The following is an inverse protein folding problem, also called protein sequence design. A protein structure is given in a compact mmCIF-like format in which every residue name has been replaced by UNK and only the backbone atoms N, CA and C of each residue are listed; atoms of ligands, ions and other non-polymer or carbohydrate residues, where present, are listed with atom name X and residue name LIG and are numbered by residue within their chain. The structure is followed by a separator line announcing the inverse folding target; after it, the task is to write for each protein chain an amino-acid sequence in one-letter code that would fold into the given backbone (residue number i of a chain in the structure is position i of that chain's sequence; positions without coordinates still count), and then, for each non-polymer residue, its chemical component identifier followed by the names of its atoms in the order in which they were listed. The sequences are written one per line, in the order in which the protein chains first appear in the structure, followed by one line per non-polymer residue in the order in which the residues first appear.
data_IF_761436959790
#
_entry.id   IF_761436959790
#
_cell.length_a   1.000
_cell.length_b   1.000
_cell.length_c   1.000
_cell.angle_alpha   90.00
_cell.angle_beta   90.00
_cell.angle_gamma   90.00
#
_symmetry.space_group_name_H-M   'P 1'
#
loop_
_entity.id
_entity.type
_entity.pdbx_description
1 polymer ?
#
# COMPACT_ATOMS: atom_id res chain seq x y z
N UNK A 1 -20.44 20.39 -23.28
CA UNK A 1 -20.37 19.28 -22.47
C UNK A 1 -19.05 18.91 -22.49
N UNK A 2 -18.80 19.66 -21.20
CA UNK A 2 -17.34 19.26 -20.62
C UNK A 2 -17.13 18.42 -19.27
N UNK A 3 -16.10 17.12 -19.90
CA UNK A 3 -16.28 16.17 -18.24
C UNK A 3 -15.95 16.61 -17.25
N UNK A 4 -16.81 15.90 -16.62
CA UNK A 4 -16.40 16.40 -14.98
C UNK A 4 -14.72 16.31 -14.14
N UNK A 5 -14.85 15.94 -13.56
CA UNK A 5 -13.21 16.14 -12.67
C UNK A 5 -13.90 14.72 -12.21
N UNK A 6 -13.80 13.36 -12.12
CA UNK A 6 -14.46 12.44 -11.14
C UNK A 6 -13.65 12.56 -9.64
N UNK A 7 -13.88 11.42 -9.10
CA UNK A 7 -13.77 11.67 -7.32
C UNK A 7 -12.26 11.44 -7.26
N UNK A 8 -11.39 10.53 -7.67
CA UNK A 8 -10.32 10.55 -7.63
C UNK A 8 -9.43 11.51 -8.23
N UNK A 9 -10.02 12.20 -9.14
CA UNK A 9 -8.73 13.58 -9.56
C UNK A 9 -9.25 14.92 -8.63
N UNK A 10 -10.76 15.42 -7.79
CA UNK A 10 -10.76 15.94 -6.99
C UNK A 10 -10.30 15.79 -5.73
N UNK A 11 -10.08 14.66 -5.26
CA UNK A 11 -9.00 13.54 -4.28
C UNK A 11 -7.82 14.51 -4.18
N UNK A 12 -6.85 13.61 -5.29
CA UNK A 12 -5.58 14.27 -5.85
C UNK A 12 -5.18 15.72 -5.97
N UNK A 13 -6.21 16.57 -6.28
CA UNK A 13 -6.16 17.47 -6.38
C UNK A 13 -6.13 18.42 -5.04
N UNK A 14 -6.69 17.71 -3.98
CA UNK A 14 -6.80 18.23 -2.68
C UNK A 14 -5.52 17.62 -1.97
N UNK A 15 -5.24 16.61 -2.39
CA UNK A 15 -3.86 16.26 -1.47
C UNK A 15 -2.63 16.65 -2.28
N UNK A 16 -2.49 17.29 -3.65
CA UNK A 16 -1.62 17.91 -3.59
C UNK A 16 -1.05 17.24 -4.84
N UNK A 17 -1.54 15.71 -5.12
CA UNK A 17 -0.57 14.75 -6.17
C UNK A 17 -1.03 14.90 -7.67
N UNK A 18 -1.93 15.82 -7.74
CA UNK A 18 -1.85 16.32 -9.53
C UNK A 18 -0.82 17.04 -10.19
N UNK A 19 -0.51 17.00 -11.40
CA UNK A 19 0.47 17.61 -12.25
C UNK A 19 0.43 19.08 -12.06
N UNK A 20 1.20 19.81 -12.49
CA UNK A 20 0.81 21.45 -12.80
C UNK A 20 -0.01 21.59 -14.10
N UNK A 21 -0.47 20.54 -14.92
CA UNK A 21 -1.42 20.70 -16.19
C UNK A 21 -2.90 20.47 -15.74
N UNK A 22 -2.77 19.11 -15.07
CA UNK A 22 -3.77 18.47 -14.30
C UNK A 22 -4.73 19.23 -13.24
N UNK A 23 -3.89 19.76 -12.20
CA UNK A 23 -4.00 20.90 -11.36
C UNK A 23 -4.96 22.36 -11.76
N UNK A 24 -4.23 22.82 -12.86
CA UNK A 24 -5.21 24.01 -13.86
C UNK A 24 -5.91 23.58 -14.05
N UNK A 25 -6.51 22.37 -14.55
CA UNK A 25 -7.65 22.17 -15.59
C UNK A 25 -8.50 21.42 -14.36
N UNK A 26 -8.56 21.10 -13.35
CA UNK A 26 -9.15 20.98 -12.16
C UNK A 26 -9.40 22.17 -11.59
N UNK A 27 -8.71 23.09 -11.29
CA UNK A 27 -9.11 24.24 -10.66
C UNK A 27 -9.82 25.28 -11.38
N UNK A 28 -9.92 25.14 -12.78
CA UNK A 28 -10.62 26.42 -13.94
C UNK A 28 -12.10 25.65 -13.44
N UNK A 29 -12.00 24.32 -13.73
CA UNK A 29 -13.24 23.68 -13.67
C UNK A 29 -13.79 24.21 -12.18
N UNK A 30 -13.00 24.12 -11.14
CA UNK A 30 -14.07 24.17 -10.08
C UNK A 30 -14.50 25.92 -9.69
N UNK A 31 -13.86 26.47 -10.93
CA UNK A 31 -14.30 28.20 -10.76
C UNK A 31 -15.62 27.97 -11.58
N UNK A 32 -16.14 27.42 -12.22
CA UNK A 32 -17.45 27.06 -13.25
C UNK A 32 -18.43 26.23 -13.02
N UNK A 33 -17.93 25.49 -11.99
CA UNK A 33 -18.61 24.19 -11.83
C UNK A 33 -19.22 24.38 -10.12
N UNK A 34 -20.25 24.53 -9.93
CA UNK A 34 -21.04 24.26 -8.62
C UNK A 34 -20.89 22.59 -8.20
N UNK A 35 -21.12 21.91 -9.07
CA UNK A 35 -20.95 20.64 -8.75
C UNK A 35 -20.62 20.31 -7.96
N UNK A 36 -19.16 20.17 -8.81
CA UNK A 36 -18.05 20.12 -8.35
C UNK A 36 -17.06 20.71 -7.18
N UNK A 37 -17.36 21.73 -7.27
CA UNK A 37 -17.01 22.84 -6.32
C UNK A 37 -18.17 22.19 -4.75
N UNK A 38 -19.02 21.76 -4.66
CA UNK A 38 -19.76 21.61 -3.48
C UNK A 38 -18.85 20.09 -2.82
N UNK A 39 -19.05 19.06 -3.88
CA UNK A 39 -18.11 17.68 -3.56
C UNK A 39 -16.69 18.15 -2.99
N UNK A 40 -15.57 18.94 -3.64
CA UNK A 40 -14.51 18.77 -3.38
C UNK A 40 -14.20 19.87 -1.92
N UNK A 41 -15.48 20.92 -1.37
CA UNK A 41 -15.81 21.52 -0.23
C UNK A 41 -16.18 20.54 1.08
N UNK A 42 -16.85 19.48 0.54
CA UNK A 42 -17.31 18.08 1.35
C UNK A 42 -16.24 17.43 1.99
N UNK A 43 -15.34 17.24 0.70
CA UNK A 43 -14.32 16.10 1.41
C UNK A 43 -13.00 17.51 2.08
N UNK A 44 -13.04 18.35 1.74
CA UNK A 44 -11.61 19.52 2.66
C UNK A 44 -12.42 19.90 4.10
N UNK A 45 -13.91 19.77 4.08
CA UNK A 45 -14.32 19.86 5.62
C UNK A 45 -13.98 18.59 6.06
N UNK A 46 -13.99 17.73 5.87
CA UNK A 46 -14.12 16.08 6.45
C UNK A 46 -12.76 16.04 6.42
N UNK A 47 -11.06 16.11 5.75
CA UNK A 47 -9.79 16.36 5.96
C UNK A 47 -9.80 17.46 7.13
N UNK A 48 -10.09 18.82 6.96
CA UNK A 48 -10.02 20.08 8.12
C UNK A 48 -10.40 19.36 9.71
N UNK A 49 -11.87 18.52 9.63
CA UNK A 49 -11.98 17.99 11.17
C UNK A 49 -11.01 16.85 11.23
N UNK A 50 -10.42 15.80 10.71
CA UNK A 50 -9.09 15.14 10.66
C UNK A 50 -7.97 16.10 11.55
N UNK A 51 -7.79 16.63 10.67
CA UNK A 51 -6.54 17.67 11.74
C UNK A 51 -6.63 17.95 12.42
N UNK A 52 -7.76 18.63 12.75
CA UNK A 52 -8.64 18.89 14.51
C UNK A 52 -8.43 17.85 15.48
N UNK A 53 -8.16 16.40 14.61
CA UNK A 53 -8.18 15.91 15.90
C UNK A 53 -6.80 15.82 17.14
N UNK A 54 -6.81 15.32 18.17
CA UNK A 54 -5.45 16.03 19.09
C UNK A 54 -4.37 14.59 18.33
N UNK A 55 -3.34 15.41 18.48
CA UNK A 55 -2.22 14.77 18.01
C UNK A 55 -1.82 13.83 18.96
N UNK A 56 -2.13 12.34 19.19
CA UNK A 56 -1.01 11.07 19.72
C UNK A 56 0.15 10.82 19.37
N UNK A 57 1.07 11.30 20.77
CA UNK A 57 1.80 10.44 20.35
C UNK A 57 1.77 9.05 20.61
N UNK A 58 2.06 8.34 19.82
CA UNK A 58 2.46 6.53 19.59
C UNK A 58 3.05 6.53 20.80
N UNK A 59 2.54 5.47 21.54
CA UNK A 59 2.89 4.99 22.57
C UNK A 59 4.69 4.18 22.43
N UNK A 60 5.03 4.00 21.14
CA UNK A 60 6.08 3.14 20.80
C UNK A 60 7.18 4.48 20.05
N UNK A 61 8.45 4.33 20.44
CA UNK A 61 9.38 5.16 19.83
C UNK A 61 10.13 4.39 18.69
N UNK A 62 9.24 3.92 17.80
CA UNK A 62 10.14 3.39 16.68
C UNK A 62 11.61 3.31 16.11
N UNK A 63 11.95 4.63 16.48
CA UNK A 63 12.90 4.99 16.48
C UNK A 63 14.30 4.65 16.80
N UNK A 64 14.02 4.74 18.54
CA UNK A 64 14.40 3.96 19.19
C UNK A 64 14.24 2.07 19.31
N UNK A 65 13.33 1.30 18.67
CA UNK A 65 13.17 0.19 18.61
C UNK A 65 13.97 -0.05 17.02
N UNK A 66 14.17 0.85 16.24
CA UNK A 66 15.06 0.25 14.93
C UNK A 66 16.23 0.65 15.68
N UNK A 67 16.73 1.58 15.91
CA UNK A 67 17.99 1.58 16.48
C UNK A 67 18.84 0.32 17.40
N UNK A 68 17.83 -0.49 18.17
CA UNK A 68 17.81 -2.00 18.69
C UNK A 68 18.22 -3.50 17.53
N UNK A 69 17.94 -2.95 15.92
CA UNK A 69 17.89 -4.12 15.93
C UNK A 69 19.46 -4.10 15.35
N UNK A 70 20.07 -5.26 15.17
CA UNK A 70 21.12 -5.77 14.61
C UNK A 70 21.09 -5.66 13.36
N UNK A 71 22.21 -4.34 13.19
CA UNK A 71 22.72 -4.49 11.55
C UNK A 71 22.66 -5.62 10.82
N UNK A 72 21.91 -5.51 9.58
CA UNK A 72 21.94 -7.45 8.81
C UNK A 72 23.63 -7.02 8.64
N UNK A 73 23.93 -8.52 8.50
CA UNK A 73 25.34 -8.42 8.34
C UNK A 73 25.60 -8.15 6.69
N UNK A 74 26.29 -7.05 6.34
CA UNK A 74 26.48 -6.58 5.13
C UNK A 74 26.95 -8.13 4.05
N UNK A 75 26.55 -8.19 2.90
CA UNK A 75 26.38 -9.39 2.05
C UNK A 75 28.07 -9.37 2.03
N UNK A 76 28.67 -10.83 2.09
CA UNK A 76 29.63 -10.85 2.20
C UNK A 76 30.58 -10.29 1.36
N UNK A 77 31.12 -9.19 1.11
CA UNK A 77 31.98 -8.42 0.61
C UNK A 77 32.74 -9.43 -0.03
N UNK A 78 32.68 -9.90 -1.51
CA UNK A 78 33.31 -11.08 -2.57
C UNK A 78 34.77 -10.63 -2.78
N UNK A 79 35.55 -10.57 -1.37
CA UNK A 79 37.25 -10.34 -1.45
C UNK A 79 37.66 -11.41 -1.81
N UNK A 80 38.36 -11.09 -3.36
CA UNK A 80 39.61 -11.51 -3.66
C UNK A 80 40.09 -12.72 -3.93
N UNK A 81 40.07 -14.05 -4.42
CA UNK A 81 40.53 -15.09 -4.11
C UNK A 81 39.73 -16.02 -5.48
N UNK A 82 40.33 -16.04 -6.63
CA UNK A 82 39.81 -16.59 -7.89
C UNK A 82 40.01 -17.79 -7.41
N UNK A 83 41.02 -18.54 -6.60
CA UNK A 83 40.75 -19.76 -5.90
C UNK A 83 39.71 -20.08 -4.91
N UNK A 84 38.57 -19.61 -4.86
CA UNK A 84 37.81 -19.79 -4.19
C UNK A 84 35.91 -20.09 -5.18
N UNK A 85 36.22 -19.77 -6.80
CA UNK A 85 35.50 -19.71 -7.38
C UNK A 85 35.13 -21.24 -7.40
N UNK A 86 36.04 -22.59 -7.11
CA UNK A 86 35.49 -23.76 -7.55
C UNK A 86 34.44 -24.44 -6.87
N UNK A 87 33.54 -23.93 -5.75
CA UNK A 87 32.98 -24.72 -5.24
C UNK A 87 31.19 -24.33 -5.13
N UNK A 88 31.70 -22.36 -5.77
CA UNK A 88 30.56 -22.17 -6.80
C UNK A 88 29.96 -22.32 -8.17
N UNK A 89 30.87 -23.15 -8.86
CA UNK A 89 31.07 -23.29 -10.13
C UNK A 89 29.79 -24.88 -10.25
N UNK A 90 30.48 -25.95 -9.06
CA UNK A 90 30.02 -26.82 -9.15
C UNK A 90 28.34 -27.10 -8.59
N UNK A 91 27.98 -25.53 -7.57
CA UNK A 91 26.51 -25.42 -7.22
C UNK A 91 26.02 -24.80 -8.24
N UNK A 92 26.65 -24.09 -9.41
CA UNK A 92 25.73 -23.61 -10.80
C UNK A 92 25.51 -25.00 -11.68
N UNK A 93 26.60 -25.43 -11.74
CA UNK A 93 26.65 -26.80 -12.61
C UNK A 93 25.41 -27.41 -12.15
N UNK A 94 25.35 -28.04 -10.75
CA UNK A 94 24.65 -28.93 -10.35
C UNK A 94 23.00 -28.29 -10.06
N UNK A 95 22.84 -27.05 -9.87
CA UNK A 95 21.46 -25.92 -9.98
C UNK A 95 21.02 -26.29 -11.75
N UNK A 96 21.92 -26.11 -12.47
CA UNK A 96 21.31 -26.17 -13.73
C UNK A 96 21.13 -27.32 -14.73
N UNK A 97 22.02 -28.63 -13.93
CA UNK A 97 21.52 -29.72 -14.49
C UNK A 97 20.38 -30.39 -13.71
N UNK A 98 20.00 -29.87 -12.35
CA UNK A 98 18.60 -30.46 -11.74
C UNK A 98 17.20 -29.38 -12.19
N UNK A 99 17.78 -27.93 -12.78
CA UNK A 99 16.66 -26.88 -13.43
C UNK A 99 16.46 -27.73 -14.47
N UNK A 100 16.85 -27.99 -15.74
CA UNK A 100 16.95 -28.69 -16.51
C UNK A 100 16.59 -30.25 -16.61
N UNK A 101 16.13 -30.81 -15.45
CA UNK A 101 15.67 -32.12 -15.53
C UNK A 101 14.28 -32.04 -14.30
N UNK A 102 14.23 -30.38 -14.08
CA UNK A 102 12.80 -30.12 -13.64
C UNK A 102 11.59 -30.01 -14.67
N UNK A 103 11.14 -31.65 -15.05
CA UNK A 103 9.99 -31.18 -15.91
C UNK A 103 9.10 -30.11 -14.68
N UNK A 104 8.72 -28.97 -15.34
CA UNK A 104 7.86 -27.83 -13.72
C UNK A 104 6.25 -28.64 -13.95
N UNK A 105 5.78 -28.87 -13.60
CA UNK A 105 4.00 -29.49 -13.70
C UNK A 105 3.75 -27.97 -13.85
N UNK A 106 2.43 -27.94 -14.75
CA UNK A 106 2.23 -26.31 -15.09
C UNK A 106 1.59 -25.71 -13.89
N UNK A 107 2.15 -24.95 -13.35
CA UNK A 107 2.15 -23.35 -12.62
C UNK A 107 0.50 -23.21 -12.77
N UNK A 108 -0.45 -24.13 -12.40
CA UNK A 108 -1.56 -23.61 -11.87
C UNK A 108 -1.42 -22.40 -10.95
N UNK A 109 -1.03 -21.51 -11.37
CA UNK A 109 -1.14 -19.92 -10.23
C UNK A 109 -2.58 -20.34 -9.77
N UNK A 110 -2.27 -20.61 -8.61
CA UNK A 110 -3.48 -21.13 -7.52
C UNK A 110 -2.84 -19.56 -6.80
N UNK A 111 -4.09 -18.77 -6.85
CA UNK A 111 -3.75 -17.30 -6.21
C UNK A 111 -4.15 -18.07 -4.52
N UNK A 112 -3.21 -18.00 -4.14
CA UNK A 112 -2.91 -18.49 -2.86
C UNK A 112 -3.57 -17.31 -2.28
N UNK A 113 -4.96 -16.95 -1.74
CA UNK A 113 -5.81 -16.66 -1.06
C UNK A 113 -4.96 -16.37 0.31
N UNK A 114 -4.30 -15.76 1.04
CA UNK A 114 -3.78 -16.07 1.93
C UNK A 114 -5.24 -15.50 3.14
N UNK A 115 -6.16 -16.13 3.63
CA UNK A 115 -7.06 -15.76 4.62
C UNK A 115 -6.68 -14.75 5.45
N UNK A 116 -5.56 -14.51 5.91
CA UNK A 116 -5.24 -13.88 6.56
C UNK A 116 -5.01 -12.19 6.70
N UNK A 117 -4.74 -12.33 5.06
CA UNK A 117 -5.08 -11.11 4.25
C UNK A 117 -6.29 -10.07 3.97
N UNK A 118 -7.24 -11.28 3.90
CA UNK A 118 -8.89 -11.07 3.78
C UNK A 118 -9.11 -10.27 5.07
N UNK A 119 -8.51 -9.94 6.18
CA UNK A 119 -9.31 -9.23 7.62
C UNK A 119 -8.61 -8.16 7.17
N UNK A 120 -7.77 -7.55 6.15
CA UNK A 120 -7.27 -5.92 5.50
C UNK A 120 -8.11 -5.35 4.46
N UNK A 121 -8.76 -6.04 3.82
CA UNK A 121 -9.87 -6.21 2.65
C UNK A 121 -10.99 -5.41 3.06
N UNK A 122 -11.33 -4.16 2.03
CA UNK A 122 -12.25 -3.22 2.14
C UNK A 122 -13.70 -3.95 1.81
N UNK A 123 -13.45 -5.29 1.22
CA UNK A 123 -14.66 -6.29 0.59
C UNK A 123 -14.79 -7.03 2.28
N UNK A 124 -16.14 -6.90 2.81
CA UNK A 124 -16.68 -8.29 3.62
C UNK A 124 -16.22 -9.72 3.71
N UNK A 125 -15.63 -10.30 4.79
CA UNK A 125 -15.84 -10.32 6.30
C UNK A 125 -14.27 -9.96 6.77
N UNK A 126 -13.96 -8.73 6.42
CA UNK A 126 -12.83 -7.86 6.89
C UNK A 126 -12.99 -6.91 8.03
N UNK A 127 -13.63 -6.84 9.32
CA UNK A 127 -14.04 -5.82 10.36
C UNK A 127 -13.27 -6.12 11.37
N UNK A 128 -12.70 -5.04 11.81
CA UNK A 128 -12.04 -5.01 12.98
C UNK A 128 -13.33 -4.16 13.61
N UNK A 129 -14.33 -5.17 14.91
CA UNK A 129 -14.81 -4.22 15.36
C UNK A 129 -13.98 -4.92 17.09
N UNK A 130 -13.72 -3.37 17.19
CA UNK A 130 -13.47 -3.11 18.63
C UNK A 130 -14.09 -4.11 20.12
N UNK A 131 -15.25 -4.51 19.46
CA UNK A 131 -15.87 -5.07 20.57
C UNK A 131 -17.08 -5.70 19.43
N UNK A 132 -17.68 -7.04 19.91
CA UNK A 132 -18.65 -7.55 19.03
C UNK A 132 -19.90 -6.96 18.91
N UNK A 133 -20.26 -6.79 20.24
CA UNK A 133 -21.91 -6.06 20.63
C UNK A 133 -22.31 -4.87 20.01
N UNK A 134 -21.19 -3.94 19.46
CA UNK A 134 -21.11 -3.26 18.74
C UNK A 134 -21.79 -3.01 17.12
N UNK A 135 -21.34 -3.84 16.30
CA UNK A 135 -21.43 -4.28 15.05
C UNK A 135 -22.99 -4.90 14.79
N UNK A 136 -23.94 -5.02 15.70
CA UNK A 136 -25.13 -5.93 15.36
C UNK A 136 -25.82 -5.12 16.53
N UNK A 137 -26.02 -3.78 15.69
CA UNK A 137 -27.44 -2.73 15.74
C UNK A 137 -28.64 -3.63 15.17
N UNK A 138 -29.24 -4.11 16.05
CA UNK A 138 -30.54 -5.14 15.73
C UNK A 138 -31.24 -3.74 15.60
N UNK A 139 -31.58 -3.53 14.58
CA UNK A 139 -32.44 -3.18 13.68
C UNK A 139 -34.52 -3.57 14.64
N UNK A 140 -34.81 -2.96 15.17
CA UNK A 140 -35.87 -3.07 15.42
C UNK A 140 -36.86 -2.01 15.38
N UNK A 141 -37.87 -2.09 14.42
CA UNK A 141 -39.29 -1.90 13.73
C UNK A 141 -39.12 -0.41 13.84
#
# INVERSE_FOLDING_TARGET
MTEHPDMMQLSAHLDGELDSTETATVSEHLLRCRDCQQQYQQMHMLTQALRQLPDRQPELDIAALLAQLPERPGRLTYGAGWLRALPGMVAAALGLLIGANLQLPDVHTSQTSFPALAILDSTPPGALCRQPELCYLKGSL
#
